data_IF_532217163077
#
_entry.id   IF_532217163077
#
_cell.length_a   1.000
_cell.length_b   1.000
_cell.length_c   1.000
_cell.angle_alpha   90.00
_cell.angle_beta   90.00
_cell.angle_gamma   90.00
#
_symmetry.space_group_name_H-M   'P 1'
#
loop_
_entity.id
_entity.type
_entity.pdbx_description
1 polymer ?
#
# COMPACT_ATOMS: atom_id res chain seq x y z
N UNK A 1 -11.03 -2.10 -14.84
CA UNK A 1 -11.60 -2.55 -13.21
C UNK A 1 -12.24 -3.71 -13.46
N UNK A 2 -12.05 -4.70 -12.75
CA UNK A 2 -12.94 -5.61 -12.22
C UNK A 2 -13.97 -5.65 -11.12
N UNK A 3 -15.59 -5.41 -11.18
CA UNK A 3 -15.96 -5.62 -9.67
C UNK A 3 -16.38 -7.23 -9.60
N UNK A 4 -16.71 -7.65 -8.89
CA UNK A 4 -16.88 -9.36 -8.11
C UNK A 4 -18.79 -8.99 -8.43
N UNK A 5 -19.32 -9.89 -8.34
CA UNK A 5 -20.77 -10.06 -7.95
C UNK A 5 -21.18 -9.85 -6.71
N UNK A 6 -22.42 -9.40 -6.85
CA UNK A 6 -23.17 -8.88 -4.96
C UNK A 6 -22.67 -7.71 -4.63
N UNK A 7 -22.15 -6.90 -5.29
CA UNK A 7 -21.29 -5.49 -4.49
C UNK A 7 -22.01 -4.44 -5.30
N UNK A 8 -21.92 -3.01 -4.47
CA UNK A 8 -22.80 -1.99 -5.11
C UNK A 8 -21.41 -1.09 -4.98
N UNK A 9 -21.75 -0.31 -6.22
CA UNK A 9 -20.59 0.96 -6.29
C UNK A 9 -21.79 2.23 -6.27
N UNK A 10 -21.13 2.75 -5.22
CA UNK A 10 -22.02 4.66 -4.68
C UNK A 10 -21.82 5.25 -6.09
N UNK A 11 -22.83 6.25 -5.95
CA UNK A 11 -23.04 7.44 -6.85
C UNK A 11 -21.74 8.03 -6.26
N UNK A 12 -20.75 8.39 -7.98
CA UNK A 12 -19.20 9.28 -8.00
C UNK A 12 -18.35 9.02 -7.45
N UNK A 13 -18.13 7.47 -6.75
CA UNK A 13 -17.20 6.92 -6.85
C UNK A 13 -16.36 6.16 -7.70
N UNK A 14 -15.39 6.40 -7.14
CA UNK A 14 -13.83 6.44 -8.57
C UNK A 14 -12.83 4.77 -8.56
N UNK A 15 -12.92 4.28 -9.13
CA UNK A 15 -12.66 2.84 -9.09
C UNK A 15 -10.93 3.16 -9.97
N UNK A 16 -9.97 2.96 -9.79
CA UNK A 16 -8.55 3.04 -10.39
C UNK A 16 -8.77 2.34 -11.41
N UNK A 17 -7.84 2.69 -12.63
CA UNK A 17 -7.23 1.28 -13.51
C UNK A 17 -6.49 -0.04 -12.87
N UNK A 18 -7.15 -1.21 -13.15
CA UNK A 18 -6.48 -2.33 -13.40
C UNK A 18 -6.85 -2.42 -11.81
N UNK A 19 -7.62 -1.95 -11.17
CA UNK A 19 -7.97 -2.45 -10.24
C UNK A 19 -9.42 -3.56 -9.75
N UNK A 20 -9.37 -4.48 -8.41
CA UNK A 20 -10.85 -5.44 -8.27
C UNK A 20 -11.28 -5.21 -7.51
N UNK A 21 -13.15 -5.17 -7.40
CA UNK A 21 -13.32 -4.69 -6.22
C UNK A 21 -14.22 -5.93 -5.73
N UNK A 22 -13.63 -6.04 -4.40
CA UNK A 22 -14.29 -7.33 -3.64
C UNK A 22 -15.45 -6.85 -3.06
N UNK A 23 -15.74 -5.63 -2.72
CA UNK A 23 -15.87 -4.89 -1.23
C UNK A 23 -17.61 -3.87 -1.78
N UNK A 24 -18.39 -3.75 -1.77
CA UNK A 24 -19.19 -2.39 -2.12
C UNK A 24 -18.25 -1.03 -1.84
N UNK A 25 -18.33 -0.08 -2.50
CA UNK A 25 -17.87 1.02 -2.57
C UNK A 25 -18.72 2.38 -2.34
N UNK A 26 -18.47 3.02 -1.06
CA UNK A 26 -19.44 4.28 -0.61
C UNK A 26 -19.58 4.99 -2.33
N UNK A 27 -20.82 5.92 -2.15
CA UNK A 27 -20.67 6.89 -3.07
C UNK A 27 -19.48 8.43 -2.47
N UNK A 28 -18.55 8.24 -3.74
CA UNK A 28 -17.62 9.97 -3.72
C UNK A 28 -16.52 9.14 -3.31
N UNK A 29 -16.52 7.55 -2.86
CA UNK A 29 -15.06 6.98 -2.71
C UNK A 29 -14.19 6.48 -4.04
N UNK A 30 -13.09 6.86 -3.31
CA UNK A 30 -11.32 6.49 -4.20
C UNK A 30 -10.92 5.40 -3.66
N UNK A 31 -11.14 4.37 -4.93
CA UNK A 31 -10.58 2.90 -4.27
C UNK A 31 -9.92 2.57 -5.44
N UNK A 32 -8.41 2.09 -4.89
CA UNK A 32 -7.57 1.29 -5.98
C UNK A 32 -7.28 -0.24 -5.88
N UNK A 33 -6.42 -0.72 -6.35
CA UNK A 33 -5.48 -2.33 -6.51
C UNK A 33 -6.74 -3.55 -6.43
N UNK A 34 -5.51 -4.31 -6.34
CA UNK A 34 -6.07 -5.91 -5.63
C UNK A 34 -5.69 -6.53 -4.75
N UNK A 35 -7.05 -6.47 -4.12
CA UNK A 35 -8.04 -6.08 -3.96
C UNK A 35 -8.46 -4.51 -3.95
N UNK A 36 -8.90 -3.93 -4.49
CA UNK A 36 -9.10 -2.55 -4.25
C UNK A 36 -9.35 -2.37 -2.70
N UNK A 37 -8.94 -1.32 -2.37
CA UNK A 37 -9.14 -0.68 -1.15
C UNK A 37 -8.81 1.25 -1.15
N UNK A 38 -9.66 1.71 -0.23
CA UNK A 38 -9.60 3.26 -0.04
C UNK A 38 -7.65 3.98 -0.67
N UNK A 39 -7.82 4.52 -1.93
CA UNK A 39 -6.60 5.38 -2.06
C UNK A 39 -5.51 5.26 -1.19
N UNK A 40 -5.90 6.49 -0.31
CA UNK A 40 -4.96 6.72 0.84
C UNK A 40 -4.21 5.46 1.60
N UNK A 41 -4.77 4.56 1.74
CA UNK A 41 -4.08 3.43 2.81
C UNK A 41 -2.76 2.27 1.56
N UNK A 42 -3.15 2.72 0.02
CA UNK A 42 -2.26 2.45 -1.13
C UNK A 42 -0.95 2.86 -0.76
N UNK A 43 -1.49 4.49 -1.48
CA UNK A 43 -0.65 5.43 -1.33
C UNK A 43 0.44 5.42 -0.29
N UNK A 44 0.17 5.33 0.66
CA UNK A 44 1.33 4.93 1.91
C UNK A 44 1.95 3.62 1.94
N UNK A 45 1.00 2.53 1.90
CA UNK A 45 1.92 1.44 1.12
C UNK A 45 3.36 1.48 0.23
N UNK A 46 2.81 2.45 -0.65
CA UNK A 46 3.87 2.01 -1.83
C UNK A 46 5.03 3.01 -1.78
N UNK A 47 4.68 3.65 -0.79
CA UNK A 47 5.56 5.01 -0.31
C UNK A 47 6.59 4.50 0.65
N UNK A 48 5.87 3.76 1.67
CA UNK A 48 6.65 2.56 2.62
C UNK A 48 7.64 1.49 1.87
N UNK A 49 7.09 1.04 0.72
CA UNK A 49 8.08 0.13 0.23
C UNK A 49 8.82 0.53 -0.77
N UNK A 50 8.61 1.95 -1.56
CA UNK A 50 10.02 2.86 -2.25
C UNK A 50 10.94 3.32 -1.05
N UNK A 51 10.55 3.35 0.53
CA UNK A 51 11.06 3.90 1.53
C UNK A 51 12.33 2.29 2.26
N UNK A 52 11.85 1.26 1.04
CA UNK A 52 12.32 0.05 1.71
C UNK A 52 13.94 -0.09 1.85
N UNK A 53 14.38 0.33 0.40
CA UNK A 53 16.07 -0.18 0.60
C UNK A 53 16.70 0.65 0.80
N UNK A 54 16.20 2.21 1.41
CA UNK A 54 17.12 3.19 1.98
C UNK A 54 17.23 2.48 3.68
N UNK A 55 16.19 1.73 3.72
CA UNK A 55 15.68 1.55 5.43
C UNK A 55 16.55 0.49 5.52
N UNK A 56 16.84 -0.54 4.54
CA UNK A 56 17.31 -1.59 4.58
C UNK A 56 19.18 -1.37 4.28
N UNK A 57 19.72 -0.21 3.44
CA UNK A 57 20.63 0.35 3.91
C UNK A 57 21.53 0.98 4.89
N UNK A 58 20.92 1.59 5.58
CA UNK A 58 20.82 2.06 6.81
C UNK A 58 20.85 1.26 8.03
N UNK A 59 19.94 0.22 7.75
CA UNK A 59 19.93 -1.00 9.10
C UNK A 59 21.55 -1.90 8.57
N UNK A 60 21.98 -1.77 7.57
CA UNK A 60 22.79 -2.92 7.36
C UNK A 60 24.34 -1.84 7.80
N UNK A 61 24.34 -1.06 7.70
CA UNK A 61 25.68 -0.08 8.27
C UNK A 61 26.05 -0.08 9.10
N UNK A 62 24.01 0.37 10.56
CA UNK A 62 24.31 0.47 11.82
C UNK A 62 24.48 -1.48 12.37
N UNK A 63 24.27 -2.14 11.91
CA UNK A 63 24.53 -4.13 11.98
C UNK A 63 26.33 -4.06 12.21
N UNK A 64 26.65 -3.18 10.69
CA UNK A 64 28.05 -3.63 10.56
C UNK A 64 28.82 -2.76 11.26
N UNK A 65 28.55 -1.20 12.26
CA UNK A 65 29.08 -0.29 13.38
C UNK A 65 28.89 -1.00 14.56
N UNK A 66 28.24 -1.73 14.81
CA UNK A 66 27.67 -2.86 16.61
C UNK A 66 28.71 -3.91 16.08
N UNK A 67 29.08 -4.50 14.93
CA UNK A 67 29.82 -5.53 14.62
C UNK A 67 31.37 -5.57 15.66
N UNK A 68 31.24 -4.27 14.85
CA UNK A 68 33.09 -3.36 15.03
C UNK A 68 33.41 -2.94 16.74
N UNK A 69 32.54 -2.59 16.98
CA UNK A 69 32.67 -2.03 18.25
C UNK A 69 32.39 -3.20 19.39
N UNK A 70 33.88 -3.76 19.75
CA UNK A 70 34.01 -4.29 21.10
C UNK A 70 32.91 -4.37 21.86
N UNK A 71 31.99 -5.24 22.47
CA UNK A 71 31.79 -5.01 23.49
C UNK A 71 32.99 -5.14 24.66
N UNK A 72 32.50 -3.85 25.40
CA UNK A 72 33.44 -3.42 26.71
C UNK A 72 32.95 -4.82 27.88
#
# INVERSE_FOLDING_TARGET
AGVVDHVKIGERAQVGAASVVTKSVAPGEVVWGYPARPIKEIKQELAALAFLPALLKQLKRTARKEQKSPKR
#
